data_IF_707544435806
#
_entry.id   IF_707544435806
#
_cell.length_a   1.000
_cell.length_b   1.000
_cell.length_c   1.000
_cell.angle_alpha   90.00
_cell.angle_beta   90.00
_cell.angle_gamma   90.00
#
_symmetry.space_group_name_H-M   'P 1'
#
loop_
_entity.id
_entity.type
_entity.pdbx_description
1 polymer ?
#
# COMPACT_ATOMS: atom_id res chain seq x y z
N UNK A 1 -14.24 34.55 -23.25
CA UNK A 1 -13.42 33.43 -22.08
C UNK A 1 -14.22 31.93 -22.07
N UNK A 2 -14.14 31.07 -22.62
CA UNK A 2 -14.31 29.74 -22.41
C UNK A 2 -14.62 29.32 -20.38
N UNK A 3 -15.17 28.99 -19.91
CA UNK A 3 -14.69 28.24 -18.93
C UNK A 3 -14.11 26.99 -19.32
N UNK A 4 -13.07 27.07 -18.82
CA UNK A 4 -12.29 25.57 -18.62
C UNK A 4 -13.20 24.84 -17.59
N UNK A 5 -14.04 23.51 -18.53
CA UNK A 5 -14.87 22.71 -17.68
C UNK A 5 -14.06 22.02 -16.58
N UNK A 6 -14.47 21.68 -15.40
CA UNK A 6 -13.91 21.31 -14.37
C UNK A 6 -14.22 19.48 -14.14
N UNK A 7 -13.24 18.76 -14.78
CA UNK A 7 -13.74 17.05 -14.62
C UNK A 7 -13.18 16.72 -13.37
N UNK A 8 -14.45 15.93 -12.59
CA UNK A 8 -14.27 15.26 -11.41
C UNK A 8 -13.56 13.75 -11.27
N UNK A 9 -12.45 13.77 -10.65
CA UNK A 9 -12.17 12.32 -10.65
C UNK A 9 -12.80 11.37 -10.91
N UNK A 10 -14.17 11.18 -9.92
CA UNK A 10 -14.54 10.52 -10.21
C UNK A 10 -15.57 10.07 -11.71
N UNK A 11 -15.24 11.04 -12.96
CA UNK A 11 -15.52 10.95 -13.75
C UNK A 11 -14.52 10.25 -14.62
N UNK A 12 -13.05 10.18 -14.13
CA UNK A 12 -12.11 9.18 -15.16
C UNK A 12 -11.57 8.44 -14.46
N UNK A 13 -12.04 8.07 -12.54
CA UNK A 13 -11.79 7.04 -12.03
C UNK A 13 -10.25 6.75 -11.92
N UNK A 14 -9.55 6.10 -11.04
CA UNK A 14 -8.42 5.70 -10.18
C UNK A 14 -7.37 5.84 -11.56
N UNK A 15 -7.57 4.62 -12.40
CA UNK A 15 -6.46 4.51 -13.47
C UNK A 15 -6.42 5.62 -14.59
N UNK A 16 -7.76 5.95 -15.12
CA UNK A 16 -7.92 7.58 -15.94
C UNK A 16 -7.16 8.51 -15.32
N UNK A 17 -6.88 9.08 -14.06
CA UNK A 17 -6.37 9.99 -13.37
C UNK A 17 -5.07 9.74 -13.36
N UNK A 18 -4.28 8.52 -13.07
CA UNK A 18 -2.91 7.88 -12.73
C UNK A 18 -2.47 8.18 -14.36
N UNK A 19 -3.20 7.90 -15.61
CA UNK A 19 -2.52 7.78 -17.33
C UNK A 19 -2.42 9.20 -17.50
N UNK A 20 -3.84 10.16 -17.22
CA UNK A 20 -3.84 11.60 -17.29
C UNK A 20 -2.23 12.40 -16.71
N UNK A 21 -2.20 12.24 -15.43
CA UNK A 21 -0.83 12.55 -14.92
C UNK A 21 0.22 11.69 -15.06
N UNK A 22 0.50 11.00 -15.63
CA UNK A 22 1.56 10.64 -16.11
C UNK A 22 2.12 10.50 -17.74
N UNK A 23 0.96 11.16 -18.16
CA UNK A 23 0.83 11.36 -19.92
C UNK A 23 2.04 12.60 -19.91
N UNK A 24 3.30 11.80 -20.71
CA UNK A 24 4.43 12.74 -20.54
C UNK A 24 5.50 12.60 -19.88
N UNK A 25 5.70 11.96 -19.03
CA UNK A 25 6.62 11.58 -18.71
C UNK A 25 7.39 9.71 -18.99
N UNK A 26 7.80 9.63 -20.36
CA UNK A 26 8.67 8.82 -20.90
C UNK A 26 9.66 8.42 -20.11
N UNK A 27 10.18 7.10 -20.15
CA UNK A 27 11.50 6.98 -19.49
C UNK A 27 12.75 7.33 -20.15
N UNK A 28 13.94 8.29 -19.36
CA UNK A 28 15.18 8.71 -20.33
C UNK A 28 16.37 7.94 -20.14
N UNK A 29 16.25 7.23 -19.19
CA UNK A 29 17.39 6.21 -18.77
C UNK A 29 17.08 4.54 -19.36
N UNK A 30 18.15 4.12 -19.94
CA UNK A 30 17.92 2.68 -20.71
C UNK A 30 17.71 2.09 -19.59
N UNK A 31 18.09 2.24 -18.41
CA UNK A 31 17.88 0.98 -17.18
C UNK A 31 16.23 1.12 -16.73
N UNK A 32 15.35 1.92 -17.07
CA UNK A 32 14.43 2.31 -16.98
C UNK A 32 13.12 0.69 -17.24
N UNK A 33 12.95 -0.55 -17.13
CA UNK A 33 12.30 -1.11 -18.32
C UNK A 33 10.76 -0.65 -18.23
N UNK A 34 10.74 -0.40 -16.95
CA UNK A 34 8.67 -0.06 -17.11
C UNK A 34 8.64 0.64 -15.83
N UNK A 35 7.93 1.84 -16.38
CA UNK A 35 7.92 3.15 -15.82
C UNK A 35 6.33 3.07 -14.99
N UNK A 36 5.59 4.24 -14.73
CA UNK A 36 3.72 4.21 -14.29
C UNK A 36 3.05 3.44 -14.87
N UNK A 37 2.12 2.27 -14.56
CA UNK A 37 0.88 2.10 -15.20
C UNK A 37 1.22 0.55 -15.34
N UNK A 38 1.67 -0.35 -13.96
CA UNK A 38 1.75 -1.16 -13.48
C UNK A 38 1.90 -1.43 -12.14
N UNK A 39 2.05 -2.83 -11.47
CA UNK A 39 1.72 -2.55 -9.97
C UNK A 39 3.50 -2.08 -9.49
N UNK A 40 4.29 -2.42 -10.00
CA UNK A 40 5.71 -1.55 -9.51
C UNK A 40 6.57 -0.81 -10.76
N UNK A 41 7.23 -0.11 -10.63
CA UNK A 41 8.53 -0.06 -11.92
C UNK A 41 9.55 -1.17 -11.72
N UNK A 42 9.90 -1.50 -13.26
CA UNK A 42 11.08 -2.16 -13.21
C UNK A 42 12.17 -1.42 -13.56
N UNK A 43 13.47 -1.64 -12.98
CA UNK A 43 14.38 -0.99 -13.45
C UNK A 43 16.06 -2.34 -13.44
N UNK A 44 16.51 -1.93 -14.60
CA UNK A 44 17.34 -3.47 -14.37
C UNK A 44 18.76 -2.46 -14.09
N UNK A 45 19.17 -3.33 -13.00
CA UNK A 45 20.57 -2.59 -12.74
C UNK A 45 22.18 -3.65 -13.46
N UNK A 46 23.15 -2.92 -13.76
CA UNK A 46 24.12 -3.66 -14.12
C UNK A 46 24.36 -5.14 -14.59
N UNK A 47 24.15 -5.57 -13.12
CA UNK A 47 24.18 -6.85 -12.84
C UNK A 47 23.28 -7.97 -13.59
N UNK A 48 22.23 -7.55 -14.79
CA UNK A 48 21.07 -7.90 -15.12
C UNK A 48 20.06 -9.03 -14.61
N UNK A 49 19.56 -8.26 -12.78
CA UNK A 49 18.37 -8.55 -12.28
C UNK A 49 18.36 -7.07 -12.73
N UNK A 50 16.68 -7.29 -12.46
CA UNK A 50 15.65 -6.22 -12.22
C UNK A 50 15.44 -6.12 -11.18
N UNK A 51 15.29 -4.54 -10.75
CA UNK A 51 14.92 -4.43 -9.36
C UNK A 51 13.44 -4.01 -9.94
N UNK A 52 12.79 -4.38 -9.01
CA UNK A 52 11.00 -3.72 -8.81
C UNK A 52 11.24 -2.76 -7.74
N UNK A 53 10.11 -1.55 -7.59
CA UNK A 53 10.27 -0.61 -6.65
C UNK A 53 8.60 -0.39 -6.50
N UNK A 54 7.86 -0.48 -5.77
CA UNK A 54 6.62 0.47 -5.46
C UNK A 54 6.82 0.90 -4.00
N UNK A 55 5.56 1.90 -4.27
CA UNK A 55 4.71 2.58 -2.82
C UNK A 55 3.47 2.45 -2.77
N UNK A 56 3.09 2.48 -1.21
CA UNK A 56 2.28 2.79 -0.88
C UNK A 56 1.85 3.83 -0.06
N UNK A 57 0.54 4.26 0.16
CA UNK A 57 -0.13 4.87 1.38
C UNK A 57 -1.54 4.53 1.79
N UNK A 58 -0.65 4.36 3.44
CA UNK A 58 -2.34 4.23 4.07
C UNK A 58 -2.56 4.75 4.99
N UNK A 59 -3.80 5.80 4.52
CA UNK A 59 -4.25 6.79 5.52
C UNK A 59 -5.31 6.51 6.54
N UNK A 60 -4.87 7.33 7.74
CA UNK A 60 -6.02 6.79 9.12
C UNK A 60 -7.64 7.85 8.48
N UNK A 61 -8.38 6.81 8.65
CA UNK A 61 -10.04 7.34 8.26
C UNK A 61 -10.53 6.92 6.62
N UNK A 62 -9.32 6.09 5.87
CA UNK A 62 -9.33 5.76 4.47
C UNK A 62 -8.66 4.13 4.70
N UNK A 63 -7.78 3.89 4.50
CA UNK A 63 -7.31 2.74 4.61
C UNK A 63 -7.91 1.84 5.98
N UNK A 64 -7.55 2.29 7.13
CA UNK A 64 -7.61 2.15 8.55
C UNK A 64 -8.52 2.98 9.32
N UNK A 65 -8.80 2.38 10.87
CA UNK A 65 -9.72 3.44 11.63
C UNK A 65 -8.80 2.73 12.71
N UNK A 66 -8.12 3.81 13.86
CA UNK A 66 -7.69 3.20 15.08
C UNK A 66 -8.56 3.20 16.45
N UNK A 67 -9.63 3.11 16.18
CA UNK A 67 -11.05 2.40 16.64
C UNK A 67 -11.25 1.33 17.30
N UNK A 68 -10.74 0.73 16.30
CA UNK A 68 -11.31 -0.78 16.06
C UNK A 68 -9.72 -1.54 15.08
N UNK A 69 -8.63 -0.87 14.61
CA UNK A 69 -7.75 -1.29 13.81
C UNK A 69 -6.60 -1.63 14.91
N UNK A 70 -6.04 -2.70 15.91
CA UNK A 70 -4.66 -2.26 16.29
C UNK A 70 -3.37 -2.09 15.57
N UNK A 71 -2.70 -1.46 16.03
CA UNK A 71 -1.46 -0.55 16.30
C UNK A 71 -0.28 -1.54 15.06
N UNK A 72 -0.25 -3.11 16.38
CA UNK A 72 0.38 -3.86 15.18
C UNK A 72 -0.33 -4.30 14.22
N UNK A 73 -1.05 -5.18 14.40
CA UNK A 73 -1.57 -5.25 12.81
C UNK A 73 -1.98 -4.53 11.96
N UNK A 74 -1.75 -3.03 11.93
CA UNK A 74 -1.40 -2.55 10.92
C UNK A 74 0.00 -1.96 10.86
N UNK A 75 0.88 -2.32 11.26
CA UNK A 75 2.12 -2.73 11.25
C UNK A 75 2.15 -3.85 10.64
N UNK A 76 1.64 -4.94 10.70
CA UNK A 76 1.46 -6.00 9.66
C UNK A 76 1.24 -5.90 8.27
N UNK A 77 0.10 -5.67 8.64
CA UNK A 77 -0.97 -4.85 7.04
C UNK A 77 -0.04 -4.15 6.34
N UNK A 78 0.57 -3.27 6.64
CA UNK A 78 1.58 -2.51 5.96
C UNK A 78 2.61 -2.85 5.08
N UNK A 79 3.16 -3.79 5.78
CA UNK A 79 4.30 -4.15 5.05
C UNK A 79 3.93 -5.41 4.06
N UNK A 80 2.95 -5.97 4.80
CA UNK A 80 2.62 -6.88 3.53
C UNK A 80 1.50 -6.10 2.47
N UNK A 81 0.90 -4.94 2.30
CA UNK A 81 0.68 -4.30 1.38
C UNK A 81 1.92 -4.11 0.53
N UNK A 82 2.19 -3.07 0.88
CA UNK A 82 3.68 -2.99 -0.29
C UNK A 82 4.56 -3.76 -0.59
N UNK A 83 4.16 -5.05 -0.08
CA UNK A 83 5.28 -6.37 -0.70
C UNK A 83 3.91 -7.14 -1.48
N UNK A 84 3.32 -6.81 -1.53
CA UNK A 84 1.88 -7.25 -2.27
C UNK A 84 2.54 -7.00 -3.95
N UNK A 85 2.07 -6.08 -4.02
CA UNK A 85 3.08 -5.35 -5.53
C UNK A 85 3.91 -5.87 -6.24
N UNK A 86 5.38 -6.12 -5.42
CA UNK A 86 6.59 -6.76 -5.83
C UNK A 86 6.50 -8.61 -6.32
N UNK A 87 5.57 -9.42 -5.01
CA UNK A 87 5.22 -10.15 -5.26
C UNK A 87 4.06 -10.68 -6.45
N UNK A 88 3.32 -9.77 -6.33
CA UNK A 88 2.26 -9.72 -7.88
C UNK A 88 3.59 -9.84 -9.51
N UNK A 89 4.26 -9.11 -9.46
CA UNK A 89 5.29 -9.08 -10.42
C UNK A 89 6.18 -10.19 -10.59
N UNK A 90 5.97 -11.39 -9.59
CA UNK A 90 6.73 -12.84 -9.89
C UNK A 90 8.59 -12.37 -9.18
N UNK A 91 8.48 -11.20 -8.16
CA UNK A 91 9.73 -10.58 -7.18
C UNK A 91 9.97 -10.84 -6.18
N UNK A 92 11.20 -11.10 -5.60
CA UNK A 92 11.48 -10.82 -4.40
C UNK A 92 11.29 -9.95 -3.55
N UNK A 93 10.50 -9.41 -2.44
CA UNK A 93 10.47 -8.10 -1.93
C UNK A 93 11.56 -8.46 -0.76
N UNK A 94 12.46 -7.52 -1.10
CA UNK A 94 14.10 -7.53 -0.07
C UNK A 94 14.57 -6.40 1.11
N UNK A 95 14.28 -5.43 0.62
CA UNK A 95 14.07 -3.94 1.73
C UNK A 95 12.64 -3.45 1.81
N UNK A 96 12.18 -2.41 2.59
CA UNK A 96 11.58 -1.54 2.81
C UNK A 96 11.99 -0.07 3.68
N UNK A 97 11.14 0.84 3.16
CA UNK A 97 11.77 2.25 3.72
C UNK A 97 9.91 2.53 3.94
N UNK A 98 9.89 3.55 5.57
CA UNK A 98 8.52 3.82 5.41
C UNK A 98 8.83 5.34 5.90
N UNK A 99 7.58 6.31 5.54
CA UNK A 99 7.70 7.39 5.66
C UNK A 99 6.29 7.41 6.85
N UNK A 100 6.73 8.18 7.60
CA UNK A 100 5.56 8.08 8.47
C UNK A 100 5.08 9.61 8.97
N UNK A 101 4.06 9.89 8.85
CA UNK A 101 3.07 11.23 9.20
C UNK A 101 2.59 10.98 10.89
N UNK A 102 3.24 11.75 12.07
CA UNK A 102 2.30 11.39 13.29
C UNK A 102 1.60 12.43 13.72
N UNK A 103 0.80 12.26 14.18
CA UNK A 103 -0.22 13.26 14.88
C UNK A 103 -0.12 13.26 16.43
N UNK A 104 0.23 14.32 16.60
CA UNK A 104 0.03 14.53 18.27
C UNK A 104 -0.49 13.90 19.34
N UNK A 105 -1.70 13.05 18.78
CA UNK A 105 -2.76 11.98 19.93
C UNK A 105 -2.19 10.93 19.63
N UNK A 106 -0.75 10.36 19.06
CA UNK A 106 -0.51 9.38 19.49
C UNK A 106 1.45 9.28 20.04
N UNK A 107 1.05 8.25 21.29
CA UNK A 107 2.22 8.47 21.88
C UNK A 107 3.61 7.50 21.37
N UNK A 108 4.83 7.31 21.81
CA UNK A 108 5.69 6.39 21.56
C UNK A 108 5.66 5.30 21.58
N UNK A 109 4.59 4.74 22.33
CA UNK A 109 4.41 3.75 23.31
C UNK A 109 3.25 2.86 22.37
N UNK A 110 2.55 4.01 21.54
CA UNK A 110 1.73 3.53 20.37
C UNK A 110 2.98 2.95 19.18
N UNK A 111 3.56 4.21 18.63
CA UNK A 111 4.37 3.90 17.62
C UNK A 111 5.76 2.51 17.49
N UNK A 112 5.99 2.40 19.17
CA UNK A 112 6.25 1.31 19.08
C UNK A 112 5.54 -0.11 18.95
N UNK A 113 4.16 -0.29 19.58
CA UNK A 113 3.71 -1.18 18.51
C UNK A 113 3.37 -1.70 17.81
N UNK A 114 3.52 -0.15 16.51
CA UNK A 114 3.22 -0.20 15.27
C UNK A 114 4.05 -0.63 14.78
N UNK A 115 5.62 0.17 14.93
CA UNK A 115 6.94 -0.85 14.81
C UNK A 115 7.04 -2.40 15.14
N UNK A 116 6.56 -3.02 16.10
CA UNK A 116 6.17 -4.30 16.54
C UNK A 116 5.88 -5.06 15.38
N UNK A 117 4.36 -4.26 14.70
CA UNK A 117 4.24 -5.53 13.46
C UNK A 117 4.50 -5.52 12.64
N UNK A 118 5.39 -4.21 12.01
CA UNK A 118 6.15 -3.81 10.43
C UNK A 118 7.69 -5.31 11.07
N UNK A 119 8.20 -4.85 12.18
CA UNK A 119 9.52 -5.98 12.90
C UNK A 119 9.07 -6.71 12.60
N UNK A 120 8.04 -7.70 12.69
CA UNK A 120 7.46 -9.18 12.84
C UNK A 120 7.11 -9.66 11.51
N UNK A 121 6.30 -8.98 10.59
CA UNK A 121 6.03 -8.70 9.10
C UNK A 121 7.28 -8.89 8.19
N UNK A 122 8.12 -8.02 8.27
CA UNK A 122 9.36 -7.81 7.94
C UNK A 122 10.36 -9.12 8.31
N UNK A 123 10.23 -9.70 9.21
CA UNK A 123 11.43 -11.07 9.62
C UNK A 123 10.36 -12.19 9.04
N UNK A 124 9.21 -12.69 8.78
CA UNK A 124 8.14 -13.27 8.42
C UNK A 124 8.68 -13.31 7.17
N UNK A 125 8.81 -12.16 6.08
CA UNK A 125 8.82 -12.22 4.58
C UNK A 125 10.35 -12.06 4.66
N UNK A 126 11.76 -11.40 5.17
CA UNK A 126 12.72 -11.92 4.90
C UNK A 126 12.83 -10.63 4.28
N UNK A 127 12.13 -9.73 4.92
CA UNK A 127 12.39 -8.06 4.71
C UNK A 127 13.02 -7.00 5.34
N UNK A 128 14.06 -6.26 5.10
CA UNK A 128 15.08 -5.38 5.63
C UNK A 128 14.53 -4.02 5.81
N UNK A 129 14.66 -3.63 6.96
CA UNK A 129 13.46 -2.06 7.07
C UNK A 129 14.65 -1.42 7.11
N UNK A 130 15.34 -0.58 5.49
CA UNK A 130 16.70 -0.26 5.24
C UNK A 130 16.55 1.64 5.99
N UNK A 131 15.28 2.21 5.95
CA UNK A 131 14.91 3.93 6.28
C UNK A 131 14.18 4.03 6.20
N UNK A 132 13.46 5.24 6.03
CA UNK A 132 12.16 6.25 6.08
C UNK A 132 12.61 7.50 6.62
N UNK A 133 11.16 8.48 6.35
CA UNK A 133 11.42 9.62 7.39
C UNK A 133 9.98 9.87 8.19
N UNK A 134 10.11 10.70 9.14
CA UNK A 134 9.13 10.75 9.83
C UNK A 134 8.46 12.22 10.08
N UNK A 135 7.26 12.94 9.56
CA UNK A 135 6.96 14.31 9.94
C UNK A 135 5.78 14.04 10.81
N UNK A 136 5.81 15.25 11.27
CA UNK A 136 4.48 15.92 12.52
C UNK A 136 2.69 15.36 10.94
N UNK A 137 2.18 15.46 11.24
CA UNK A 137 0.92 14.95 10.69
C UNK A 137 -0.32 15.97 11.38
N UNK A 138 -0.81 16.60 10.92
CA UNK A 138 -2.24 17.36 11.50
C UNK A 138 -3.76 16.77 11.16
N UNK A 139 -3.73 15.79 10.49
CA UNK A 139 -4.95 14.86 10.22
C UNK A 139 -4.98 13.78 10.63
N UNK A 140 -4.17 12.98 11.18
CA UNK A 140 -3.86 11.59 12.00
C UNK A 140 -2.70 10.96 11.58
N UNK A 141 -2.59 9.63 11.61
CA UNK A 141 -1.37 8.90 11.56
C UNK A 141 -1.63 8.40 9.72
N UNK A 142 -0.43 8.63 8.96
CA UNK A 142 -0.21 8.37 7.70
C UNK A 142 1.34 7.40 7.61
N UNK A 143 1.32 6.37 7.11
CA UNK A 143 1.96 5.36 6.35
C UNK A 143 2.32 5.68 4.82
N UNK A 144 3.37 6.31 4.68
CA UNK A 144 4.14 5.69 3.03
C UNK A 144 5.13 4.70 3.32
N UNK A 145 4.86 3.60 2.67
CA UNK A 145 5.78 2.81 2.25
C UNK A 145 6.19 2.18 1.08
N UNK A 146 7.87 2.18 1.12
CA UNK A 146 8.39 1.72 -0.42
C UNK A 146 9.48 0.18 -0.14
N UNK A 147 8.82 -0.20 -0.44
CA UNK A 147 9.48 -1.81 -0.94
C UNK A 147 9.77 -1.58 -2.41
N UNK A 148 11.22 -2.68 -1.93
CA UNK A 148 12.11 -2.55 -3.28
C UNK A 148 12.12 -4.19 -3.45
N UNK A 149 12.15 -5.27 -4.38
CA UNK A 149 12.56 -6.73 -4.69
C UNK A 149 13.26 -6.59 -5.89
N UNK A 150 13.56 -7.77 -6.01
CA UNK A 150 14.43 -8.05 -6.98
C UNK A 150 14.43 -9.37 -7.49
N UNK A 151 13.96 -9.95 -8.90
CA UNK A 151 14.00 -11.07 -9.99
C UNK A 151 15.06 -11.07 -11.25
N UNK A 152 15.94 -12.25 -11.31
CA UNK A 152 15.95 -12.23 -13.36
C UNK A 152 14.80 -11.73 -13.97
N UNK A 153 15.40 -10.75 -15.02
CA UNK A 153 14.54 -9.94 -15.72
C UNK A 153 13.98 -10.92 -16.58
N UNK A 154 13.78 -11.67 -17.05
CA UNK A 154 13.01 -12.60 -17.68
C UNK A 154 12.14 -13.46 -16.93
N UNK A 155 11.91 -13.58 -15.95
CA UNK A 155 10.77 -14.24 -14.40
C UNK A 155 10.13 -13.32 -14.23
N UNK A 156 9.72 -11.87 -14.41
CA UNK A 156 9.38 -10.46 -14.22
C UNK A 156 8.18 -10.71 -15.18
N UNK A 157 7.14 -10.72 -13.96
CA UNK A 157 5.43 -10.49 -14.74
C UNK A 157 4.59 -9.19 -14.51
N UNK A 158 3.86 -9.19 -15.38
CA UNK A 158 3.11 -7.43 -15.83
C UNK A 158 1.56 -7.61 -15.80
N UNK A 159 0.74 -7.32 -15.08
CA UNK A 159 -0.69 -7.01 -15.12
C UNK A 159 -1.57 -7.45 -16.15
N UNK A 160 -1.04 -6.89 -17.32
CA UNK A 160 -1.27 -7.47 -18.64
C UNK A 160 -0.83 -8.48 -19.37
N UNK A 161 -1.27 -9.25 -20.29
CA UNK A 161 -1.28 -10.34 -21.10
C UNK A 161 -2.12 -11.42 -20.73
N UNK A 162 -2.91 -11.43 -20.48
CA UNK A 162 -3.84 -12.14 -20.32
C UNK A 162 -4.38 -12.67 -21.78
N UNK A 163 -4.80 -13.64 -21.69
CA UNK A 163 -5.09 -14.07 -23.33
C UNK A 163 -6.79 -14.91 -23.20
N UNK A 164 -6.86 -14.95 -24.29
CA UNK A 164 -8.61 -16.14 -24.51
C UNK A 164 -7.60 -17.40 -23.79
N UNK A 165 -8.62 -18.00 -22.79
CA UNK A 165 -8.53 -19.50 -22.58
C UNK A 165 -7.36 -19.41 -21.81
N UNK A 166 -7.11 -18.28 -21.16
CA UNK A 166 -6.25 -18.37 -20.06
C UNK A 166 -6.90 -18.65 -18.91
N UNK A 167 -6.59 -19.98 -17.59
CA UNK A 167 -6.79 -20.33 -16.59
C UNK A 167 -6.95 -18.84 -15.44
N UNK A 168 -8.42 -18.86 -14.87
CA UNK A 168 -8.05 -18.01 -13.86
C UNK A 168 -7.77 -19.03 -12.24
N UNK A 169 -6.63 -18.67 -11.95
CA UNK A 169 -6.44 -19.14 -10.46
C UNK A 169 -7.02 -18.11 -9.38
N UNK A 170 -7.16 -18.98 -8.24
CA UNK A 170 -7.67 -18.03 -7.25
C UNK A 170 -6.61 -18.77 -5.95
N UNK A 171 -5.96 -18.43 -5.06
CA UNK A 171 -5.96 -18.70 -3.73
C UNK A 171 -6.08 -17.45 -2.70
N UNK A 172 -6.00 -18.25 -1.36
CA UNK A 172 -6.28 -18.17 -0.36
C UNK A 172 -8.28 -17.60 -0.08
N UNK A 173 -8.49 -16.82 0.48
CA UNK A 173 -10.40 -16.82 0.55
C UNK A 173 -10.33 -15.23 0.07
N UNK A 174 -11.21 -15.04 -1.04
CA UNK A 174 -11.53 -13.92 -1.51
C UNK A 174 -12.95 -13.17 -0.68
N UNK A 175 -12.57 -11.87 -0.56
CA UNK A 175 -13.74 -11.29 0.43
C UNK A 175 -13.53 -11.53 1.80
N UNK A 176 -13.00 -12.32 2.27
CA UNK A 176 -12.51 -12.31 3.84
C UNK A 176 -12.40 -11.02 4.37
N UNK A 177 -11.38 -10.44 4.01
CA UNK A 177 -10.97 -9.40 4.62
C UNK A 177 -11.87 -8.18 4.96
N UNK A 178 -12.44 -8.02 3.15
CA UNK A 178 -13.58 -7.29 2.76
C UNK A 178 -15.07 -7.29 4.22
N UNK A 179 -15.72 -8.87 4.19
CA UNK A 179 -16.12 -9.12 5.03
C UNK A 179 -15.83 -8.50 6.72
N UNK A 180 -14.74 -9.00 7.13
CA UNK A 180 -13.98 -8.45 8.38
C UNK A 180 -14.75 -7.30 8.70
N UNK A 181 -13.76 -6.98 7.74
CA UNK A 181 -13.89 -4.86 7.13
C UNK A 181 -15.54 -4.31 7.97
N UNK A 182 -16.40 -4.85 6.95
CA UNK A 182 -18.12 -4.60 7.33
C UNK A 182 -18.44 -5.18 9.15
N UNK A 183 -17.90 -5.67 9.63
CA UNK A 183 -18.21 -6.64 10.47
C UNK A 183 -18.04 -5.43 11.52
N UNK A 184 -16.84 -5.16 11.57
CA UNK A 184 -16.09 -4.20 12.73
C UNK A 184 -16.58 -2.67 12.36
N UNK A 185 -17.11 -2.22 11.06
CA UNK A 185 -17.75 -1.24 10.65
C UNK A 185 -18.87 -1.43 11.44
N UNK A 186 -19.64 -2.02 11.40
CA UNK A 186 -21.13 -2.22 12.13
C UNK A 186 -21.16 -2.65 13.52
N UNK A 187 -20.52 -3.33 13.78
CA UNK A 187 -19.93 -2.88 15.58
C UNK A 187 -19.62 -1.43 16.28
N UNK A 188 -18.76 -0.56 15.34
CA UNK A 188 -18.88 0.52 15.56
C UNK A 188 -19.92 1.35 15.70
N UNK A 189 -20.57 1.35 14.93
CA UNK A 189 -22.00 1.89 14.47
C UNK A 189 -22.70 1.24 15.87
N UNK A 190 -23.09 0.27 15.89
CA UNK A 190 -24.13 -0.20 17.37
C UNK A 190 -23.13 0.39 18.78
N UNK A 191 -22.20 0.19 18.77
CA UNK A 191 -20.98 0.82 20.03
C UNK A 191 -21.48 2.24 20.04
N UNK A 192 -21.30 3.05 19.26
CA UNK A 192 -21.51 4.48 19.24
C UNK A 192 -22.87 4.96 19.66
N UNK A 193 -24.13 4.03 19.15
CA UNK A 193 -25.38 4.36 19.32
C UNK A 193 -25.82 3.68 21.00
N UNK A 194 -25.04 3.37 21.76
CA UNK A 194 -25.22 3.04 22.87
C UNK A 194 -24.92 4.06 23.96
N UNK A 195 -26.17 4.72 24.57
CA UNK A 195 -25.78 6.00 25.61
C UNK A 195 -25.10 5.31 26.62
N UNK A 196 -24.06 5.32 27.20
CA UNK A 196 -23.77 5.00 28.18
C UNK A 196 -25.06 4.88 29.29
N UNK A 197 -25.19 3.66 30.40
CA UNK A 197 -26.13 4.21 30.79
C UNK A 197 -25.37 4.77 32.32
N UNK A 198 -25.92 5.76 32.98
CA UNK A 198 -25.65 6.18 34.03
C UNK A 198 -25.25 5.33 34.77
N UNK A 199 -24.11 5.67 35.48
CA UNK A 199 -23.85 4.46 36.91
C UNK A 199 -25.01 4.49 37.72
N UNK A 200 -25.74 3.88 38.41
CA UNK A 200 -26.37 3.57 39.27
C UNK A 200 -25.74 3.81 40.83
#
# INVERSE_FOLDING_TARGET
MEKKRRTEIAEVGEFGLIDLLTKGFDPADASTLRAAGDDAAVVMPPSGEAVLCSTDALLEGIDFDLTYFPLRHLGYKAVTVAASDILAMNALPSQLMVSLGVSSKLSVEALQELYEGIAFACREQGIDLVGGDTKASMTGLVLGLTALGHAPKEKVVSRGGAQQNDLICISGNLGAAYMGLRLLEREKRVLADVKDPEPK
#
